data_IF_506539635235
#
_entry.id   IF_506539635235
#
_cell.length_a   1.000
_cell.length_b   1.000
_cell.length_c   1.000
_cell.angle_alpha   90.00
_cell.angle_beta   90.00
_cell.angle_gamma   90.00
#
_symmetry.space_group_name_H-M   'P 1'
#
loop_
_entity.id
_entity.type
_entity.pdbx_description
1 polymer ?
#
# COMPACT_ATOMS: atom_id res chain seq x y z
N UNK A 1 -4.83 -22.14 -22.07
CA UNK A 1 -6.45 -21.47 -21.62
C UNK A 1 -6.98 -20.43 -20.70
N UNK A 2 -7.64 -19.47 -21.92
CA UNK A 2 -7.99 -18.20 -21.08
C UNK A 2 -8.79 -18.80 -19.21
N UNK A 3 -7.39 -18.11 -18.52
CA UNK A 3 -8.31 -18.61 -16.97
C UNK A 3 -8.38 -16.81 -16.88
N UNK A 4 -10.13 -16.65 -17.13
CA UNK A 4 -10.53 -15.54 -16.43
C UNK A 4 -10.15 -15.16 -14.92
N UNK A 5 -9.64 -14.18 -15.18
CA UNK A 5 -9.86 -13.96 -13.22
C UNK A 5 -10.69 -13.50 -12.66
N UNK A 6 -10.48 -14.46 -11.06
CA UNK A 6 -11.49 -14.60 -10.09
C UNK A 6 -12.13 -13.45 -9.84
N UNK A 7 -13.48 -12.94 -9.93
CA UNK A 7 -14.48 -11.88 -10.02
C UNK A 7 -14.20 -10.72 -8.32
N UNK A 8 -13.53 -11.17 -7.43
CA UNK A 8 -13.00 -10.95 -6.37
C UNK A 8 -11.32 -10.86 -6.39
N UNK A 9 -10.63 -11.59 -7.27
CA UNK A 9 -9.20 -11.26 -7.23
C UNK A 9 -8.88 -10.95 -8.83
N UNK A 10 -9.25 -10.39 -9.56
CA UNK A 10 -8.81 -9.32 -10.79
C UNK A 10 -7.20 -9.19 -11.08
N UNK A 11 -6.27 -8.89 -10.06
CA UNK A 11 -5.14 -8.34 -10.24
C UNK A 11 -4.22 -9.81 -9.34
N UNK A 12 -4.60 -10.13 -8.00
CA UNK A 12 -3.83 -11.19 -7.52
C UNK A 12 -3.21 -12.38 -8.17
N UNK A 13 -3.95 -12.72 -8.49
CA UNK A 13 -4.45 -14.06 -9.62
C UNK A 13 -3.46 -14.38 -9.95
N UNK A 14 -3.45 -13.28 -10.94
CA UNK A 14 -1.44 -12.80 -12.00
C UNK A 14 -0.70 -13.18 -11.27
N UNK A 15 -0.34 -13.03 -10.26
CA UNK A 15 0.76 -13.10 -9.26
C UNK A 15 0.65 -14.41 -8.37
N UNK A 16 -0.51 -15.15 -7.85
CA UNK A 16 -0.09 -16.47 -7.21
C UNK A 16 -0.51 -17.37 -7.52
N UNK A 17 -1.62 -17.05 -8.65
CA UNK A 17 -2.18 -18.61 -9.62
C UNK A 17 -1.18 -19.35 -10.22
N UNK A 18 -1.50 -20.39 -10.03
CA UNK A 18 -0.68 -21.10 -11.20
C UNK A 18 0.96 -21.81 -11.25
N UNK A 19 1.22 -22.89 -11.78
CA UNK A 19 2.64 -23.53 -11.09
C UNK A 19 4.09 -22.86 -11.38
N UNK A 20 3.85 -21.80 -12.80
CA UNK A 20 4.63 -20.85 -12.80
C UNK A 20 4.60 -19.35 -11.84
N UNK A 21 4.04 -19.49 -10.54
CA UNK A 21 3.68 -18.66 -9.46
C UNK A 21 4.31 -19.25 -8.64
N UNK A 22 4.65 -20.75 -8.61
CA UNK A 22 5.46 -21.13 -7.23
C UNK A 22 6.69 -19.94 -6.46
N UNK A 23 7.46 -19.64 -7.60
CA UNK A 23 8.73 -18.73 -7.17
C UNK A 23 7.77 -17.16 -5.98
N UNK A 24 6.98 -17.15 -7.01
CA UNK A 24 6.15 -15.60 -5.90
C UNK A 24 5.73 -16.40 -5.07
N UNK A 25 5.16 -17.20 -4.60
CA UNK A 25 4.52 -18.25 -3.73
C UNK A 25 5.40 -18.41 -2.16
N UNK A 26 6.92 -18.99 -2.80
CA UNK A 26 7.75 -18.87 -1.77
C UNK A 26 8.08 -17.67 -1.35
N UNK A 27 8.02 -16.69 -1.95
CA UNK A 27 8.57 -15.10 -1.11
C UNK A 27 7.37 -14.71 -0.36
N UNK A 28 6.19 -14.61 -0.52
CA UNK A 28 4.76 -14.55 0.16
C UNK A 28 4.82 -15.43 1.58
N UNK A 29 5.42 -16.63 1.49
CA UNK A 29 5.22 -17.09 2.70
C UNK A 29 6.23 -17.02 3.59
N UNK A 30 7.67 -15.66 3.32
CA UNK A 30 8.37 -15.57 4.09
C UNK A 30 7.78 -14.22 4.75
N UNK A 31 6.72 -13.62 4.60
CA UNK A 31 6.43 -12.60 4.50
C UNK A 31 5.04 -13.49 5.47
N UNK A 32 4.59 -14.44 6.09
CA UNK A 32 3.39 -14.87 7.23
C UNK A 32 1.99 -15.15 5.95
N UNK A 33 2.35 -15.35 4.56
CA UNK A 33 0.91 -16.18 3.88
C UNK A 33 1.37 -17.13 3.96
N UNK A 34 0.11 -17.77 4.78
CA UNK A 34 -0.68 -19.08 4.31
C UNK A 34 -1.33 -19.42 3.19
N UNK A 35 -0.87 -21.10 2.64
CA UNK A 35 -1.86 -21.41 1.71
C UNK A 35 -3.22 -20.87 1.46
N UNK A 36 -4.05 -20.92 2.50
CA UNK A 36 -5.21 -20.18 2.66
C UNK A 36 -5.27 -18.83 2.20
N UNK A 37 -4.22 -18.10 2.38
CA UNK A 37 -4.43 -16.79 1.92
C UNK A 37 -4.31 -16.83 0.33
N UNK A 38 -3.45 -17.43 -0.15
CA UNK A 38 -3.32 -17.19 -1.91
C UNK A 38 -4.99 -17.32 -2.56
N UNK A 39 -6.01 -17.53 -1.77
CA UNK A 39 -7.01 -17.90 -2.68
C UNK A 39 -8.45 -16.44 -2.02
N UNK A 40 -7.55 -15.40 -1.19
CA UNK A 40 -8.21 -14.56 -0.61
C UNK A 40 -8.00 -13.02 -1.46
N UNK A 41 -8.59 -11.92 -1.63
CA UNK A 41 -8.41 -10.92 -2.10
C UNK A 41 -6.75 -10.32 -1.44
N UNK A 42 -6.53 -9.91 -2.56
CA UNK A 42 -4.99 -9.01 -1.37
C UNK A 42 -4.89 -7.59 -1.69
N UNK A 43 -5.20 -6.87 -0.31
CA UNK A 43 -5.54 -5.46 -0.12
C UNK A 43 -4.29 -4.98 -0.10
N UNK A 44 -3.54 -3.69 -0.06
CA UNK A 44 -2.85 -3.11 0.27
C UNK A 44 -2.92 -2.30 0.61
N UNK A 45 -2.15 -2.04 1.90
CA UNK A 45 -1.97 -0.41 2.95
C UNK A 45 -0.89 0.27 3.09
N UNK A 46 -1.43 1.08 2.57
CA UNK A 46 -0.44 2.77 1.92
C UNK A 46 -0.18 2.82 3.64
N UNK A 47 1.06 3.13 4.04
CA UNK A 47 1.22 3.90 5.24
C UNK A 47 2.47 4.82 5.07
N UNK A 48 1.54 5.96 5.63
CA UNK A 48 2.49 7.23 5.45
C UNK A 48 3.21 7.71 6.76
N UNK A 49 3.52 6.59 7.47
CA UNK A 49 4.19 6.41 8.80
C UNK A 49 5.28 7.02 8.86
N UNK A 50 5.82 7.91 9.84
CA UNK A 50 6.98 8.55 9.99
C UNK A 50 7.14 9.11 11.33
N UNK A 51 8.06 9.31 12.40
CA UNK A 51 9.10 10.15 13.11
C UNK A 51 9.32 11.81 12.87
N UNK A 52 9.01 12.00 11.33
CA UNK A 52 9.69 13.02 10.41
C UNK A 52 8.93 14.44 11.33
N UNK A 53 7.31 14.07 11.57
CA UNK A 53 6.22 15.02 11.83
C UNK A 53 5.19 14.40 12.88
N UNK A 54 4.65 14.89 13.80
CA UNK A 54 3.48 14.42 14.47
C UNK A 54 2.20 14.61 13.50
N UNK A 55 1.89 14.61 12.51
CA UNK A 55 0.78 14.31 11.74
C UNK A 55 0.93 12.93 11.51
N UNK A 56 2.38 12.65 11.52
CA UNK A 56 1.99 10.78 11.08
C UNK A 56 3.15 9.92 11.59
N UNK A 57 3.14 10.48 12.64
CA UNK A 57 3.59 9.33 13.86
C UNK A 57 3.07 8.06 14.15
N UNK A 58 1.67 8.42 14.53
CA UNK A 58 0.61 8.02 15.03
C UNK A 58 -0.14 6.96 13.89
N UNK A 59 -0.16 6.75 12.61
CA UNK A 59 -0.31 6.41 11.71
C UNK A 59 -0.21 4.74 11.47
N UNK A 60 1.33 4.29 11.69
CA UNK A 60 1.35 3.02 12.04
C UNK A 60 0.18 2.08 12.76
N UNK A 61 -0.52 2.62 14.10
CA UNK A 61 -1.63 1.86 14.81
C UNK A 61 -2.78 1.91 13.43
N UNK A 62 -3.11 2.86 12.73
CA UNK A 62 -4.23 2.99 12.07
C UNK A 62 -4.05 2.15 10.69
N UNK A 63 -2.74 1.53 10.23
CA UNK A 63 -2.18 0.85 9.30
C UNK A 63 -2.69 -0.67 9.94
N UNK A 64 -2.21 -1.20 11.12
CA UNK A 64 -2.28 -2.39 12.06
C UNK A 64 -4.19 -2.24 12.06
N UNK A 65 -4.42 -1.48 12.52
CA UNK A 65 -6.02 -1.61 12.65
C UNK A 65 -6.71 -1.55 11.67
N UNK A 66 -6.33 -0.90 10.07
CA UNK A 66 -7.09 -1.50 8.92
C UNK A 66 -6.35 -3.19 8.05
N UNK A 67 -4.83 -3.04 8.77
CA UNK A 67 -4.37 -4.48 8.04
C UNK A 67 -5.48 -5.59 9.13
N UNK A 68 -6.04 -5.74 10.02
CA UNK A 68 -6.93 -6.50 10.88
C UNK A 68 -7.99 -6.00 10.10
N UNK A 69 -8.47 -5.16 9.42
CA UNK A 69 -9.97 -5.14 9.62
C UNK A 69 -10.05 -5.92 8.68
N UNK A 70 -9.10 -5.76 7.37
CA UNK A 70 -9.02 -6.41 6.34
C UNK A 70 -9.02 -8.14 6.35
N UNK A 71 -8.05 -8.63 7.15
CA UNK A 71 -7.70 -10.22 7.44
C UNK A 71 -9.09 -10.55 8.16
N UNK A 72 -9.70 -10.02 8.91
CA UNK A 72 -10.69 -10.19 9.56
C UNK A 72 -12.19 -10.71 8.67
N UNK A 73 -12.03 -9.77 7.76
CA UNK A 73 -13.55 -9.79 6.42
C UNK A 73 -13.06 -10.96 5.17
N UNK A 74 -11.73 -11.52 5.30
CA UNK A 74 -12.22 -13.01 4.34
C UNK A 74 -10.73 -11.52 3.29
N UNK A 75 -9.95 -11.01 3.46
CA UNK A 75 -8.80 -10.43 2.75
C UNK A 75 -7.81 -10.78 3.25
N UNK A 76 -6.72 -10.47 2.33
CA UNK A 76 -5.19 -10.67 3.51
C UNK A 76 -4.56 -9.74 3.01
N UNK A 77 -4.66 -8.95 4.28
CA UNK A 77 -3.36 -7.41 4.30
C UNK A 77 -2.05 -7.07 4.14
N UNK A 78 -1.54 -6.82 3.41
CA UNK A 78 -0.10 -6.15 3.29
C UNK A 78 0.31 -4.65 3.41
N UNK A 79 0.74 -4.61 4.66
CA UNK A 79 1.11 -3.20 4.58
C UNK A 79 2.30 -3.02 3.73
N UNK A 80 2.78 -1.96 3.36
CA UNK A 80 3.91 -1.07 2.93
C UNK A 80 4.04 0.50 3.02
N UNK A 81 5.01 0.89 2.93
CA UNK A 81 5.28 2.47 3.42
C UNK A 81 5.42 3.35 1.95
N UNK A 82 5.21 4.56 2.24
CA UNK A 82 5.15 5.26 1.32
C UNK A 82 6.00 6.86 2.09
N UNK A 83 6.57 7.67 1.39
CA UNK A 83 7.42 9.09 1.99
C UNK A 83 6.72 9.59 2.55
N UNK A 84 6.90 10.66 4.23
CA UNK A 84 5.87 11.80 3.94
C UNK A 84 7.44 13.11 4.26
N UNK A 85 6.90 14.06 4.67
CA UNK A 85 7.67 15.57 5.10
C UNK A 85 6.52 16.31 5.68
N UNK A 86 7.26 17.41 5.92
CA UNK A 86 6.56 18.20 7.18
C UNK A 86 6.46 19.50 6.75
N UNK A 87 5.65 20.14 6.16
CA UNK A 87 5.56 21.39 5.75
C UNK A 87 6.34 22.70 7.06
N UNK A 88 5.19 22.06 8.34
CA UNK A 88 5.16 22.95 9.55
C UNK A 88 6.80 23.21 9.97
N UNK A 89 7.69 22.04 9.64
CA UNK A 89 9.12 22.55 10.12
C UNK A 89 10.33 23.07 8.71
N UNK A 90 9.31 22.39 7.51
CA UNK A 90 10.67 22.95 6.54
C UNK A 90 9.87 24.34 5.98
N UNK A 91 8.85 25.09 6.11
CA UNK A 91 8.38 26.12 6.16
C UNK A 91 9.76 27.07 6.16
N UNK A 92 9.88 28.01 5.61
CA UNK A 92 10.78 29.23 5.21
C UNK A 92 12.16 29.01 5.03
N UNK A 93 12.26 27.82 4.85
CA UNK A 93 13.64 26.91 4.74
C UNK A 93 13.73 26.18 3.10
N UNK A 94 14.69 26.54 2.54
CA UNK A 94 15.55 25.70 1.37
C UNK A 94 14.21 24.46 0.75
N UNK A 95 14.80 23.56 2.31
CA UNK A 95 13.40 22.57 2.07
C UNK A 95 11.85 22.42 1.26
N UNK A 96 11.45 23.64 1.91
CA UNK A 96 10.04 23.95 1.54
C UNK A 96 9.73 23.48 -0.01
N UNK A 97 10.54 23.88 -0.88
CA UNK A 97 10.69 23.51 -2.45
C UNK A 97 11.01 22.37 -2.93
N UNK A 98 10.61 21.20 -1.74
CA UNK A 98 10.65 19.64 -2.16
C UNK A 98 9.12 19.03 -1.10
N UNK A 99 8.34 19.94 -0.64
CA UNK A 99 6.99 20.26 -0.40
C UNK A 99 6.02 20.12 -1.46
N UNK A 100 5.83 20.46 -2.74
CA UNK A 100 4.67 19.97 -3.71
C UNK A 100 4.95 18.81 -4.50
N UNK A 101 6.56 18.40 -4.64
CA UNK A 101 6.74 17.60 -5.86
C UNK A 101 6.31 15.55 -4.59
N UNK A 102 6.51 16.20 -3.13
CA UNK A 102 5.95 15.31 -2.58
C UNK A 102 5.03 14.27 -2.65
N UNK A 103 4.06 14.96 -3.28
CA UNK A 103 2.66 14.90 -3.70
C UNK A 103 2.81 13.76 -4.62
N UNK A 104 3.89 13.78 -5.51
CA UNK A 104 3.41 13.26 -6.82
C UNK A 104 4.68 11.81 -6.15
N UNK A 105 5.66 12.13 -5.54
CA UNK A 105 6.44 11.16 -5.55
C UNK A 105 5.49 9.91 -4.35
N UNK A 106 4.64 10.48 -3.66
CA UNK A 106 4.04 10.10 -3.40
C UNK A 106 2.66 9.09 -3.87
N UNK A 107 1.95 9.68 -5.05
CA UNK A 107 1.63 8.68 -6.01
C UNK A 107 1.75 8.01 -6.92
N UNK A 108 3.17 8.15 -7.03
CA UNK A 108 3.77 7.68 -8.09
C UNK A 108 4.26 6.17 -7.25
N UNK A 109 4.75 6.19 -5.89
CA UNK A 109 5.22 5.07 -5.25
C UNK A 109 4.03 4.23 -4.53
N UNK A 110 2.77 4.61 -4.50
CA UNK A 110 1.77 3.74 -4.19
C UNK A 110 1.55 2.87 -5.57
N UNK A 111 1.21 3.66 -6.52
CA UNK A 111 1.00 3.45 -8.13
C UNK A 111 2.34 2.25 -7.99
N UNK A 112 3.39 2.29 -7.83
CA UNK A 112 4.56 1.36 -7.94
C UNK A 112 3.98 0.07 -7.57
N UNK A 113 3.58 0.44 -6.28
CA UNK A 113 3.85 -0.90 -5.71
C UNK A 113 1.97 -1.60 -5.26
N UNK A 114 1.51 -0.83 -5.79
CA UNK A 114 -0.20 -1.69 -6.16
C UNK A 114 0.45 -2.36 -7.22
N UNK A 115 0.64 -1.62 -8.23
CA UNK A 115 0.59 -2.39 -9.88
C UNK A 115 1.82 -3.74 -10.25
N UNK A 116 2.75 -3.31 -9.26
CA UNK A 116 4.27 -4.10 -9.00
C UNK A 116 3.31 -5.70 -8.36
N UNK A 117 2.58 -5.43 -7.41
CA UNK A 117 2.28 -6.82 -6.33
C UNK A 117 1.13 -7.14 -6.84
N UNK A 118 -0.02 -6.53 -7.93
CA UNK A 118 -1.18 -6.67 -8.31
C UNK A 118 -1.72 -6.63 -6.93
N UNK A 119 -2.34 -5.58 -6.30
CA UNK A 119 -3.43 -5.59 -5.42
C UNK A 119 -4.51 -5.62 -5.92
N UNK A 120 -5.42 -6.28 -5.47
CA UNK A 120 -6.91 -6.42 -5.82
C UNK A 120 -7.62 -5.20 -5.09
N UNK A 121 -7.27 -4.43 -4.04
CA UNK A 121 -7.46 -3.34 -3.54
C UNK A 121 -6.53 -2.39 -2.69
N UNK A 122 -6.91 -1.39 -2.37
CA UNK A 122 -5.79 -0.50 -1.63
C UNK A 122 -6.69 0.26 -0.59
N UNK A 123 -5.70 0.49 0.43
CA UNK A 123 -6.35 1.17 1.32
C UNK A 123 -5.21 2.34 1.96
N UNK A 124 -5.16 3.62 1.46
CA UNK A 124 -4.37 5.06 1.70
C UNK A 124 -4.46 5.67 2.67
N UNK A 125 -4.12 5.84 3.70
CA UNK A 125 -3.95 6.36 5.05
C UNK A 125 -3.04 7.76 5.31
N UNK A 126 -3.40 8.88 4.92
CA UNK A 126 -2.72 10.30 4.62
C UNK A 126 -3.11 10.40 5.92
N UNK A 127 -2.30 12.00 6.52
CA UNK A 127 -2.09 12.89 7.71
C UNK A 127 -1.22 13.99 7.26
N UNK A 128 -0.71 14.61 6.54
CA UNK A 128 -0.39 15.43 6.58
C UNK A 128 -0.71 16.11 4.86
N UNK A 129 -0.12 17.08 4.94
CA UNK A 129 -1.27 18.60 3.59
C UNK A 129 -0.69 17.48 2.42
N UNK A 130 0.29 17.34 2.00
CA UNK A 130 0.88 16.70 0.53
C UNK A 130 0.27 15.22 0.76
N UNK A 131 0.54 14.22 1.76
CA UNK A 131 0.35 13.07 1.34
C UNK A 131 -1.32 12.59 0.75
N UNK A 132 -2.26 13.62 2.03
CA UNK A 132 -3.71 13.15 1.54
C UNK A 132 -4.18 13.15 0.08
N UNK A 133 -3.40 14.63 -0.75
CA UNK A 133 -3.82 14.37 -2.42
C UNK A 133 -2.90 13.39 -3.20
N UNK A 134 -1.93 13.23 -2.36
CA UNK A 134 -0.95 11.57 -2.99
C UNK A 134 -1.59 10.79 -3.05
N UNK A 135 -2.05 10.38 -1.76
CA UNK A 135 -2.95 8.99 -1.61
C UNK A 135 -4.05 9.03 -2.74
N UNK A 136 -4.86 10.50 -2.66
CA UNK A 136 -5.87 9.92 -3.73
C UNK A 136 -5.36 10.15 -5.23
N UNK A 137 -4.42 10.76 -5.52
CA UNK A 137 -3.99 10.44 -7.04
C UNK A 137 -3.67 9.04 -7.13
N UNK A 138 -2.92 8.31 -6.01
CA UNK A 138 -2.46 6.87 -6.40
C UNK A 138 -3.65 6.05 -6.59
N UNK A 139 -4.99 6.51 -6.30
CA UNK A 139 -6.30 5.51 -6.19
C UNK A 139 -7.01 5.79 -7.21
N UNK A 140 -6.64 6.81 -7.93
CA UNK A 140 -7.51 7.25 -9.23
C UNK A 140 -6.88 6.38 -10.55
#
# INVERSE_FOLDING_TARGET
>A
MSKTNPPNRPHSSQVVDGMERAPSRAMLYAVGFQEADFAKPQIGIASTWSMVTPCNMHINQLADDAARGVDGHGGKAVVFGTITISDGISMGTEGMKYSLVSREVIADSIETVVGCQGFDGLVAIGGCDKNMPGCMIGIA
#
